data_IF_582238982771
#
_entry.id   IF_582238982771
#
_cell.length_a   1.000
_cell.length_b   1.000
_cell.length_c   1.000
_cell.angle_alpha   90.00
_cell.angle_beta   90.00
_cell.angle_gamma   90.00
#
_symmetry.space_group_name_H-M   'P 1'
#
loop_
_entity.id
_entity.type
_entity.pdbx_description
1 polymer ?
#
# COMPACT_ATOMS: atom_id res chain seq x y z
N UNK A 1 12.86 -12.77 8.28
CA UNK A 1 11.71 -13.38 9.15
C UNK A 1 10.84 -13.91 8.41
N UNK A 2 10.91 -15.11 7.37
CA UNK A 2 9.73 -15.30 6.21
C UNK A 2 8.16 -15.80 7.46
N UNK A 3 7.49 -14.76 7.68
CA UNK A 3 6.47 -15.67 8.02
C UNK A 3 5.76 -16.28 6.85
N UNK A 4 5.93 -17.45 6.92
CA UNK A 4 5.49 -18.50 5.89
C UNK A 4 3.82 -18.52 5.90
N UNK A 5 3.53 -17.85 4.56
CA UNK A 5 2.04 -18.01 3.95
C UNK A 5 1.31 -19.70 4.57
N UNK A 6 0.54 -19.21 5.64
CA UNK A 6 -0.56 -20.41 6.20
C UNK A 6 -0.96 -21.05 4.30
N UNK A 7 -0.77 -22.66 4.46
CA UNK A 7 -0.80 -23.01 3.31
C UNK A 7 -2.58 -23.53 3.24
N UNK A 8 -3.34 -23.48 1.55
CA UNK A 8 -4.59 -23.25 1.22
C UNK A 8 -4.78 -24.12 2.44
N UNK A 9 -4.89 -25.26 2.31
CA UNK A 9 -5.62 -25.76 3.49
C UNK A 9 -5.86 -25.95 4.52
N UNK A 10 -4.85 -24.89 5.41
CA UNK A 10 -4.89 -24.17 6.73
C UNK A 10 -5.84 -22.88 6.76
N UNK A 11 -6.07 -21.90 5.69
CA UNK A 11 -6.67 -21.12 5.22
C UNK A 11 -8.24 -21.14 5.47
N UNK A 12 -8.39 -22.54 4.46
CA UNK A 12 -9.92 -23.35 4.53
C UNK A 12 -10.46 -23.83 5.33
N UNK A 13 -9.58 -24.10 6.68
CA UNK A 13 -10.21 -24.53 8.14
C UNK A 13 -10.57 -23.60 8.80
N UNK A 14 -10.32 -22.08 8.55
CA UNK A 14 -10.67 -21.02 9.37
C UNK A 14 -11.98 -20.56 9.06
N UNK A 15 -12.52 -20.22 10.31
CA UNK A 15 -13.82 -19.16 10.46
C UNK A 15 -13.67 -17.87 9.08
N UNK A 16 -14.69 -17.83 8.64
CA UNK A 16 -14.71 -16.30 7.81
C UNK A 16 -14.62 -15.04 8.43
N UNK A 17 -15.24 -14.83 9.90
CA UNK A 17 -14.62 -14.17 10.75
C UNK A 17 -13.28 -13.48 11.07
N UNK A 18 -12.55 -15.22 11.70
CA UNK A 18 -10.72 -14.99 11.52
C UNK A 18 -9.69 -14.50 10.37
N UNK A 19 -10.36 -15.22 9.16
CA UNK A 19 -10.04 -14.59 7.68
C UNK A 19 -10.40 -12.96 7.75
N UNK A 20 -11.09 -12.69 7.90
CA UNK A 20 -11.47 -11.34 8.01
C UNK A 20 -10.91 -10.38 9.01
N UNK A 21 -10.76 -10.70 9.95
CA UNK A 21 -9.50 -9.62 11.24
C UNK A 21 -8.07 -10.38 11.04
N UNK A 22 -7.55 -10.89 9.98
CA UNK A 22 -5.89 -11.25 9.45
C UNK A 22 -6.09 -10.23 8.20
N UNK A 23 -7.08 -10.05 7.37
CA UNK A 23 -6.89 -9.26 6.27
C UNK A 23 -7.37 -7.87 6.75
N UNK A 24 -8.27 -7.51 7.81
CA UNK A 24 -8.44 -6.46 8.29
C UNK A 24 -7.39 -5.37 9.03
N UNK A 25 -6.56 -6.43 9.73
CA UNK A 25 -5.03 -6.23 10.34
C UNK A 25 -3.99 -6.02 9.27
N UNK A 26 -3.59 -6.62 7.97
CA UNK A 26 -2.89 -6.14 7.17
C UNK A 26 -3.35 -4.91 6.37
N UNK A 27 -4.51 -4.87 6.01
CA UNK A 27 -5.13 -3.40 5.46
C UNK A 27 -4.57 -2.40 6.48
N UNK A 28 -4.66 -2.90 7.62
CA UNK A 28 -4.04 -1.62 8.99
C UNK A 28 -3.11 -0.84 8.98
N UNK A 29 -2.65 -1.88 8.67
CA UNK A 29 -0.52 -1.53 8.95
C UNK A 29 -0.45 -1.25 7.95
N UNK A 30 -1.05 -1.49 6.42
CA UNK A 30 -0.86 -1.02 5.40
C UNK A 30 -1.07 0.95 5.20
N UNK A 31 -2.25 0.94 6.09
CA UNK A 31 -3.08 2.48 6.51
C UNK A 31 -1.88 3.03 7.36
N UNK A 32 -1.29 2.63 8.07
CA UNK A 32 0.04 2.92 8.76
C UNK A 32 1.00 3.71 8.44
N UNK A 33 1.59 2.65 7.38
CA UNK A 33 2.68 3.09 5.89
C UNK A 33 2.33 4.14 5.46
N UNK A 34 0.81 4.08 4.58
CA UNK A 34 0.24 5.35 3.93
C UNK A 34 0.39 6.53 4.52
N UNK A 35 0.01 6.75 5.95
CA UNK A 35 -0.19 7.66 6.49
C UNK A 35 1.22 8.39 6.71
N UNK A 36 2.25 7.58 7.26
CA UNK A 36 3.92 8.22 7.48
C UNK A 36 3.79 8.51 6.11
N UNK A 37 3.73 7.71 4.61
CA UNK A 37 3.99 8.81 3.80
C UNK A 37 3.55 10.04 3.59
N UNK A 38 2.15 9.91 3.78
CA UNK A 38 1.47 11.69 3.79
C UNK A 38 2.18 12.24 4.76
N UNK A 39 2.81 11.98 6.37
CA UNK A 39 3.40 12.91 7.20
C UNK A 39 5.15 13.13 6.29
N UNK A 40 5.42 12.67 5.69
CA UNK A 40 6.95 12.44 5.00
C UNK A 40 6.63 13.56 3.88
N UNK A 41 4.94 13.51 3.45
CA UNK A 41 5.00 14.75 2.28
C UNK A 41 4.72 15.95 2.46
N UNK A 42 3.95 15.86 3.97
CA UNK A 42 3.57 16.99 4.54
C UNK A 42 4.81 17.80 5.13
N UNK A 43 5.56 17.49 5.17
CA UNK A 43 6.82 17.65 5.94
C UNK A 43 8.32 18.15 4.69
N UNK A 44 7.48 17.15 3.80
CA UNK A 44 8.59 18.32 2.26
C UNK A 44 7.69 19.34 1.91
N UNK A 45 6.88 19.76 2.32
CA UNK A 45 5.98 20.74 1.56
C UNK A 45 5.98 21.98 2.58
N UNK A 46 6.10 21.81 3.77
CA UNK A 46 6.27 22.85 5.01
C UNK A 46 7.46 23.13 5.53
N UNK A 47 7.90 21.77 6.43
CA UNK A 47 8.91 21.86 6.87
C UNK A 47 10.60 21.73 6.95
N UNK A 48 10.23 21.01 5.71
CA UNK A 48 12.12 20.04 5.05
C UNK A 48 12.92 21.17 4.84
N UNK A 49 14.05 21.34 5.00
CA UNK A 49 15.20 21.96 4.37
C UNK A 49 15.39 21.97 2.95
N UNK A 50 15.92 22.98 2.34
CA UNK A 50 15.62 22.62 0.49
C UNK A 50 17.05 21.98 0.46
N UNK A 51 17.65 21.76 1.10
CA UNK A 51 18.95 20.64 0.91
C UNK A 51 18.96 19.03 1.19
N UNK A 52 17.76 19.06 1.72
CA UNK A 52 16.87 17.39 2.22
C UNK A 52 16.20 16.48 0.92
N UNK A 53 16.11 17.60 -0.16
CA UNK A 53 15.07 16.74 -1.15
C UNK A 53 15.72 15.15 -1.33
N UNK A 54 16.75 14.59 -1.97
CA UNK A 54 17.51 13.52 -2.46
C UNK A 54 17.66 12.34 -0.87
N UNK A 55 17.34 13.08 -0.08
CA UNK A 55 17.20 11.99 1.17
C UNK A 55 15.49 11.98 1.55
N UNK A 56 14.73 13.11 1.20
CA UNK A 56 13.68 12.49 1.24
C UNK A 56 12.92 11.94 -0.02
N UNK A 57 13.34 11.96 -0.94
CA UNK A 57 13.31 11.57 -2.35
C UNK A 57 13.65 9.78 -1.79
N UNK A 58 15.02 9.23 -1.34
CA UNK A 58 14.82 8.05 -1.05
C UNK A 58 14.05 7.23 0.23
N UNK A 59 13.73 8.39 1.01
CA UNK A 59 12.67 7.35 2.23
C UNK A 59 11.70 7.45 1.72
N UNK A 60 10.78 8.15 0.81
CA UNK A 60 9.84 7.92 0.42
C UNK A 60 9.38 6.67 -1.12
N UNK A 61 10.88 6.99 -1.54
CA UNK A 61 10.98 5.61 -2.61
C UNK A 61 10.80 4.42 -1.58
N UNK A 62 11.43 4.32 -0.55
CA UNK A 62 12.27 2.79 0.43
C UNK A 62 10.47 2.43 1.17
N UNK A 63 9.89 3.54 1.75
CA UNK A 63 8.32 3.30 1.99
C UNK A 63 7.84 2.66 1.16
N UNK A 64 7.70 3.52 -0.65
CA UNK A 64 6.93 3.15 -1.17
C UNK A 64 7.32 1.56 -1.96
N UNK A 65 8.38 1.15 -1.58
CA UNK A 65 8.99 -0.50 -1.55
C UNK A 65 8.15 -1.08 -0.80
N UNK A 66 8.18 -0.89 0.54
CA UNK A 66 7.80 -2.01 1.82
C UNK A 66 6.17 -2.02 1.87
N UNK A 67 5.49 -0.52 1.46
CA UNK A 67 4.01 -0.65 1.19
C UNK A 67 3.82 -1.47 -0.02
N UNK A 68 4.25 -1.48 -1.06
CA UNK A 68 3.71 -2.27 -2.30
C UNK A 68 4.27 -4.00 -2.50
N UNK A 69 4.98 -4.29 -1.45
CA UNK A 69 5.74 -5.77 -1.23
C UNK A 69 4.27 -6.58 -0.07
N UNK A 70 4.00 -5.23 0.80
CA UNK A 70 2.53 -5.96 1.78
C UNK A 70 1.37 -5.86 0.96
N UNK A 71 1.36 -4.98 0.18
CA UNK A 71 0.45 -4.81 -0.69
C UNK A 71 -0.19 -5.66 -1.99
N UNK A 72 1.02 -6.46 -2.32
CA UNK A 72 1.39 -7.61 -3.27
C UNK A 72 1.58 -9.01 -2.85
N UNK A 73 1.67 -8.87 -1.57
CA UNK A 73 2.28 -9.79 -0.80
C UNK A 73 1.02 -11.36 -1.31
N UNK A 74 1.90 -12.40 -1.66
CA UNK A 74 1.33 -13.85 -1.77
C UNK A 74 0.34 -13.85 -0.55
N UNK A 75 0.79 -13.87 0.56
CA UNK A 75 -0.47 -14.28 1.84
C UNK A 75 -1.81 -13.07 2.04
N UNK A 76 -1.55 -11.81 1.18
CA UNK A 76 -2.84 -11.34 0.94
C UNK A 76 -3.86 -11.74 0.08
N UNK A 77 -3.10 -12.33 -0.92
CA UNK A 77 -3.51 -12.56 -1.97
C UNK A 77 -4.45 -14.08 -2.07
N UNK A 78 -3.80 -15.08 -0.86
CA UNK A 78 -4.22 -16.18 -0.64
C UNK A 78 -5.53 -16.03 -0.02
N UNK A 79 -5.87 -15.26 0.75
CA UNK A 79 -6.62 -14.67 1.95
C UNK A 79 -8.01 -14.13 1.00
N UNK A 80 -7.71 -13.19 -0.02
CA UNK A 80 -8.57 -12.72 -0.80
C UNK A 80 -9.01 -13.42 -2.27
N UNK A 81 -8.37 -14.58 -2.48
CA UNK A 81 -9.05 -16.06 -3.28
C UNK A 81 -9.93 -16.30 -2.22
N UNK A 82 -9.38 -17.27 -1.18
CA UNK A 82 -10.34 -17.68 -0.41
C UNK A 82 -11.95 -16.67 -0.01
N UNK A 83 -12.14 -15.81 0.55
CA UNK A 83 -13.20 -15.02 0.23
C UNK A 83 -13.57 -15.28 -0.99
N UNK A 84 -13.03 -15.15 -2.33
CA UNK A 84 -13.93 -15.54 -3.77
C UNK A 84 -14.81 -16.93 -3.62
N UNK A 85 -13.67 -18.25 -2.98
CA UNK A 85 -14.35 -19.53 -2.86
C UNK A 85 -15.57 -19.84 -2.30
N UNK A 86 -15.70 -19.33 -1.04
CA UNK A 86 -16.38 -19.46 -0.21
C UNK A 86 -17.66 -18.62 -0.34
N UNK A 87 -18.78 -19.54 -0.07
CA UNK A 87 -20.12 -18.82 0.01
C UNK A 87 -20.80 -18.48 1.43
N UNK A 88 -21.75 -17.66 1.32
CA UNK A 88 -22.66 -17.47 2.38
C UNK A 88 -21.67 -16.41 3.31
N UNK A 89 -20.69 -15.55 2.98
CA UNK A 89 -20.00 -14.69 3.74
C UNK A 89 -20.89 -13.95 4.17
N UNK A 90 -22.16 -13.49 4.21
CA UNK A 90 -23.27 -12.33 4.94
C UNK A 90 -23.67 -13.11 6.13
N UNK A 91 -23.51 -14.45 6.32
CA UNK A 91 -23.86 -15.01 7.73
C UNK A 91 -23.16 -14.26 8.73
N UNK A 92 -21.50 -14.47 8.38
CA UNK A 92 -20.61 -14.30 9.35
C UNK A 92 -20.53 -12.58 9.39
N UNK A 93 -20.26 -11.41 8.28
CA UNK A 93 -19.37 -10.78 7.83
C UNK A 93 -20.80 -9.57 7.71
N UNK A 94 -20.48 -8.32 8.10
CA UNK A 94 -21.95 -6.96 7.34
C UNK A 94 -21.19 -6.36 6.48
N UNK A 95 -22.48 -5.56 5.81
CA UNK A 95 -21.90 -5.18 4.49
C UNK A 95 -20.85 -4.10 4.10
N UNK A 96 -20.04 -3.66 5.30
CA UNK A 96 -19.00 -2.53 4.90
C UNK A 96 -17.86 -3.73 5.12
N UNK A 97 -18.22 -4.36 5.73
CA UNK A 97 -16.98 -5.82 5.49
C UNK A 97 -17.22 -6.66 4.54
N UNK A 98 -18.14 -6.62 3.44
CA UNK A 98 -18.07 -7.61 2.40
C UNK A 98 -17.57 -6.13 1.49
N UNK A 99 -18.00 -4.83 1.66
CA UNK A 99 -17.67 -3.83 0.72
C UNK A 99 -15.90 -3.66 0.62
N UNK A 100 -15.49 -4.04 2.01
CA UNK A 100 -14.10 -4.01 2.30
C UNK A 100 -12.87 -4.90 1.45
N UNK A 101 -13.44 -6.25 1.86
CA UNK A 101 -13.22 -7.30 1.31
C UNK A 101 -13.14 -6.99 -0.28
N UNK A 102 -14.06 -6.61 -1.39
CA UNK A 102 -14.08 -5.90 -2.17
C UNK A 102 -13.26 -5.23 -3.02
N UNK A 103 -13.34 -4.21 -2.27
CA UNK A 103 -12.20 -3.20 -2.16
C UNK A 103 -10.64 -3.62 -2.26
N UNK A 104 -10.49 -4.26 -1.18
CA UNK A 104 -9.13 -4.85 -1.20
C UNK A 104 -8.64 -5.58 -2.18
N UNK A 105 -9.58 -6.47 -2.80
CA UNK A 105 -9.22 -7.43 -4.32
C UNK A 105 -9.07 -6.41 -5.48
N UNK A 106 -10.06 -5.58 -5.44
CA UNK A 106 -9.87 -3.90 -6.47
C UNK A 106 -8.28 -4.04 -6.63
N UNK A 107 -8.15 -3.61 -4.97
CA UNK A 107 -6.29 -2.82 -5.35
C UNK A 107 -5.23 -3.81 -4.85
N UNK A 108 -5.35 -4.86 -4.41
CA UNK A 108 -4.84 -5.75 -5.03
C UNK A 108 -4.49 -6.43 -6.09
N UNK A 109 -5.65 -6.34 -6.87
CA UNK A 109 -5.28 -6.45 -8.67
C UNK A 109 -5.08 -5.69 -9.31
N UNK A 110 -5.10 -4.30 -9.25
CA UNK A 110 -4.28 -3.27 -10.00
C UNK A 110 -2.64 -3.30 -9.08
N UNK A 111 -2.36 -3.31 -8.28
CA UNK A 111 -0.87 -2.91 -7.30
C UNK A 111 -0.46 -4.24 -8.23
N UNK A 112 -0.68 -5.67 -8.27
CA UNK A 112 0.19 -6.22 -8.77
C UNK A 112 0.24 -6.60 -10.06
N UNK A 113 -0.42 -5.54 -10.98
CA UNK A 113 0.23 -5.23 -12.41
C UNK A 113 1.65 -4.18 -12.40
N UNK A 114 1.50 -3.49 -11.53
CA UNK A 114 3.06 -2.93 -11.33
C UNK A 114 4.31 -3.54 -10.34
N UNK A 115 5.59 -3.53 -11.56
CA UNK A 115 6.95 -3.91 -10.97
C UNK A 115 7.15 -2.88 -9.65
N UNK A 116 7.81 -3.37 -8.58
CA UNK A 116 8.17 -2.49 -7.07
C UNK A 116 8.86 -1.99 -7.85
N UNK A 117 10.00 -1.89 -8.91
CA UNK A 117 10.92 -0.78 -9.03
C UNK A 117 10.35 0.42 -9.72
N UNK A 118 9.32 0.14 -10.39
CA UNK A 118 8.24 1.42 -11.20
C UNK A 118 7.49 1.74 -10.13
N UNK A 119 7.34 1.34 -8.98
CA UNK A 119 6.27 2.09 -8.23
C UNK A 119 7.52 2.94 -6.90
N UNK A 120 8.88 2.18 -6.89
CA UNK A 120 10.03 3.24 -6.13
C UNK A 120 10.43 3.93 -7.07
N UNK A 121 10.55 4.42 -8.22
CA UNK A 121 11.08 5.17 -9.25
C UNK A 121 9.93 6.34 -9.04
N UNK A 122 8.77 6.13 -9.18
CA UNK A 122 8.04 7.15 -9.14
C UNK A 122 7.60 7.96 -8.14
N UNK A 123 7.73 7.29 -6.90
CA UNK A 123 7.64 7.65 -5.69
C UNK A 123 8.99 8.92 -5.53
N UNK A 124 10.28 8.19 -5.81
CA UNK A 124 11.42 9.38 -5.85
C UNK A 124 11.65 10.71 -6.93
N UNK A 125 10.48 10.07 -7.86
CA UNK A 125 10.68 11.22 -8.72
C UNK A 125 9.49 12.18 -8.47
N UNK A 126 8.55 11.71 -8.27
CA UNK A 126 7.46 12.81 -7.55
C UNK A 126 7.97 13.76 -6.58
N UNK A 127 8.84 13.02 -5.26
CA UNK A 127 9.24 13.83 -4.30
C UNK A 127 10.24 15.08 -5.25
N UNK A 128 11.01 14.63 -5.84
CA UNK A 128 12.31 15.23 -6.40
C UNK A 128 11.56 16.88 -7.22
N UNK A 129 10.40 15.95 -7.59
CA UNK A 129 9.90 16.90 -8.73
C UNK A 129 9.04 18.49 -8.19
N UNK A 130 8.70 18.35 -7.05
CA UNK A 130 8.06 18.84 -6.31
C UNK A 130 8.77 20.63 -5.77
N UNK A 131 10.34 20.26 -5.63
CA UNK A 131 11.35 21.02 -5.40
C UNK A 131 11.81 21.90 -6.69
N UNK A 132 11.97 20.87 -7.63
CA UNK A 132 11.80 21.13 -9.28
C UNK A 132 10.98 22.56 -9.79
N UNK A 133 9.80 22.02 -9.54
CA UNK A 133 8.45 22.64 -10.33
C UNK A 133 8.52 24.34 -9.33
N UNK A 134 8.83 23.92 -7.84
CA UNK A 134 8.79 25.35 -7.27
C UNK A 134 9.23 26.35 -7.34
N UNK A 135 10.83 26.05 -8.27
CA UNK A 135 11.87 26.46 -8.45
C UNK A 135 11.71 27.16 -9.64
N UNK A 136 11.52 26.53 -10.81
CA UNK A 136 10.93 26.28 -12.55
C UNK A 136 9.90 27.83 -12.52
N UNK A 137 8.93 27.36 -11.30
CA UNK A 137 7.76 28.45 -11.10
C UNK A 137 7.67 29.78 -10.60
N UNK A 138 9.08 30.06 -9.67
CA UNK A 138 9.31 31.19 -9.49
C UNK A 138 10.09 31.94 -10.53
N UNK A 139 11.10 31.03 -11.30
CA UNK A 139 11.85 31.80 -12.36
C UNK A 139 11.75 31.71 -13.48
N UNK A 140 10.00 31.41 -13.68
CA UNK A 140 9.18 31.19 -15.12
C UNK A 140 9.95 30.21 -16.23
N UNK A 141 10.99 29.62 -15.50
CA UNK A 141 11.18 28.63 -16.15
C UNK A 141 10.49 27.37 -16.27
N UNK A 142 10.34 26.83 -17.64
CA UNK A 142 10.06 25.91 -18.06
C UNK A 142 10.77 24.76 -18.52
N UNK A 143 11.97 24.84 -18.91
CA UNK A 143 12.99 23.85 -19.10
C UNK A 143 13.86 23.59 -18.13
#
# INVERSE_FOLDING_TARGET
>A
MTVLAKSSTELRSESVRSLYDQLSARLKDLNHLNGISGLLQWDQEVMMPSKAADSRAEQLSTLAGVSHDMQTSPVLGSILEEFEQRQELSAELNPFELANIRLARKTYKEETLLPVELVKANAALNSKSVGAWVEARKESDYS
#
